data_IF_701024974373
#
_entry.id   IF_701024974373
#
_cell.length_a   1.000
_cell.length_b   1.000
_cell.length_c   1.000
_cell.angle_alpha   90.00
_cell.angle_beta   90.00
_cell.angle_gamma   90.00
#
_symmetry.space_group_name_H-M   'P 1'
#
loop_
_entity.id
_entity.type
_entity.pdbx_description
1 polymer ?
#
# COMPACT_ATOMS: atom_id res chain seq x y z
N UNK A 1 8.92 -11.64 36.08
CA UNK A 1 9.53 -11.10 34.34
C UNK A 1 7.73 -11.04 33.68
N UNK A 2 6.70 -10.36 34.42
CA UNK A 2 5.52 -10.79 33.99
C UNK A 2 5.20 -9.07 33.11
N UNK A 3 5.78 -7.98 34.45
CA UNK A 3 5.93 -6.52 33.79
C UNK A 3 6.63 -6.01 32.52
N UNK A 4 7.60 -6.62 32.50
CA UNK A 4 8.39 -6.13 31.06
C UNK A 4 7.73 -6.97 29.87
N UNK A 5 6.66 -8.49 30.11
CA UNK A 5 5.96 -8.25 29.27
C UNK A 5 4.71 -7.39 28.68
N UNK A 6 4.02 -6.81 29.71
CA UNK A 6 2.65 -5.85 29.76
C UNK A 6 3.13 -4.46 29.01
N UNK A 7 4.11 -4.20 29.66
CA UNK A 7 4.55 -2.31 29.19
C UNK A 7 5.28 -3.05 27.84
N UNK A 8 5.88 -4.16 27.43
CA UNK A 8 6.25 -4.20 25.77
C UNK A 8 4.88 -4.46 24.81
N UNK A 9 3.83 -5.20 25.43
CA UNK A 9 2.50 -5.32 24.51
C UNK A 9 1.57 -3.91 24.62
N UNK A 10 1.56 -3.07 25.64
CA UNK A 10 1.15 -1.67 25.56
C UNK A 10 1.79 -0.89 24.76
N UNK A 11 3.30 -0.85 24.67
CA UNK A 11 3.68 0.08 23.91
C UNK A 11 3.64 -0.46 22.58
N UNK A 12 3.51 -1.62 22.22
CA UNK A 12 3.02 -2.37 20.64
C UNK A 12 1.82 -1.62 19.95
N UNK A 13 0.92 -1.78 21.09
CA UNK A 13 -0.25 -1.48 20.78
C UNK A 13 -0.49 -0.29 20.39
N UNK A 14 -0.20 1.14 21.51
CA UNK A 14 0.04 2.11 21.19
C UNK A 14 1.03 2.80 19.82
N UNK A 15 1.91 2.08 19.62
CA UNK A 15 2.79 2.35 18.51
C UNK A 15 1.68 1.98 17.40
N UNK A 16 0.80 1.22 17.24
CA UNK A 16 0.43 0.67 16.28
C UNK A 16 -0.91 1.88 16.27
N UNK A 17 -1.39 2.32 17.51
CA UNK A 17 -2.46 3.54 16.59
C UNK A 17 -2.03 4.71 16.43
N UNK A 18 -0.64 5.24 17.40
CA UNK A 18 -0.21 6.58 16.96
C UNK A 18 0.35 6.78 16.14
N UNK A 19 0.65 6.09 14.87
CA UNK A 19 1.30 6.50 13.30
C UNK A 19 0.52 6.34 12.35
N UNK A 20 -1.46 6.43 12.43
CA UNK A 20 -1.78 6.51 11.02
C UNK A 20 -1.69 8.06 10.19
N UNK A 21 -0.41 7.56 9.07
CA UNK A 21 -0.18 8.77 8.49
C UNK A 21 -0.63 8.90 7.32
N UNK A 22 -0.54 10.22 6.53
CA UNK A 22 -1.83 10.01 4.82
C UNK A 22 -1.02 8.81 4.26
N UNK A 23 0.42 9.25 4.10
CA UNK A 23 1.17 8.00 3.70
C UNK A 23 0.51 6.32 3.59
N UNK A 24 0.23 6.35 5.18
CA UNK A 24 0.27 4.95 5.50
C UNK A 24 -1.88 4.62 4.83
N UNK A 25 -2.79 5.41 5.11
CA UNK A 25 -3.69 5.49 4.70
C UNK A 25 -3.59 5.24 2.74
N UNK A 26 -2.95 5.61 2.42
CA UNK A 26 -3.46 5.47 0.93
C UNK A 26 -2.10 4.32 0.34
N UNK A 27 -1.38 4.09 1.03
CA UNK A 27 -0.80 2.56 0.79
C UNK A 27 -1.59 1.51 1.32
N UNK A 28 -2.46 1.65 2.38
CA UNK A 28 -3.14 0.54 2.81
C UNK A 28 -4.76 0.52 1.33
N UNK A 29 -5.13 1.57 0.94
CA UNK A 29 -5.96 1.85 -0.18
C UNK A 29 -5.14 0.94 -1.24
N UNK A 30 -4.61 1.15 -1.47
CA UNK A 30 -3.55 0.59 -2.85
C UNK A 30 -3.77 -0.90 -2.67
N UNK A 31 -3.19 -1.32 -1.37
CA UNK A 31 -3.27 -3.06 -1.00
C UNK A 31 -4.32 -3.48 -1.16
N UNK A 32 -5.52 -3.08 -0.24
CA UNK A 32 -6.94 -3.30 -0.76
C UNK A 32 -7.22 -3.40 -1.97
N UNK A 33 -7.12 -2.81 -2.64
CA UNK A 33 -7.77 -2.26 -4.02
C UNK A 33 -6.75 -3.77 -4.91
N UNK A 34 -5.67 -4.05 -4.72
CA UNK A 34 -4.68 -5.01 -5.25
C UNK A 34 -5.30 -6.42 -4.58
N UNK A 35 -5.19 -6.08 -3.51
CA UNK A 35 -5.74 -7.62 -3.05
C UNK A 35 -7.09 -8.06 -3.46
N UNK A 36 -7.97 -7.32 -3.47
CA UNK A 36 -9.42 -7.57 -3.64
C UNK A 36 -9.44 -8.80 -5.54
N UNK A 37 -9.35 -8.43 -6.78
CA UNK A 37 -8.91 -9.11 -7.53
C UNK A 37 -8.06 -11.05 -7.18
N UNK A 38 -6.87 -10.46 -6.64
CA UNK A 38 -5.88 -11.94 -5.73
C UNK A 38 -6.68 -12.25 -5.26
N UNK A 39 -7.60 -12.25 -4.23
CA UNK A 39 -8.28 -12.98 -3.16
C UNK A 39 -9.17 -13.86 -4.15
N UNK A 40 -10.13 -13.09 -5.12
CA UNK A 40 -10.55 -14.15 -6.31
C UNK A 40 -9.97 -15.13 -7.23
N UNK A 41 -8.67 -14.61 -7.56
CA UNK A 41 -7.90 -15.26 -8.51
C UNK A 41 -7.00 -16.39 -7.24
N UNK A 42 -7.46 -16.50 -6.55
CA UNK A 42 -6.64 -17.25 -5.24
C UNK A 42 -4.85 -17.24 -5.23
N UNK A 43 -4.54 -16.14 -5.63
CA UNK A 43 -3.35 -15.58 -5.53
C UNK A 43 -2.70 -15.08 -4.07
N UNK A 44 -1.71 -15.16 -3.49
CA UNK A 44 -1.17 -14.40 -2.03
C UNK A 44 -1.71 -13.02 -2.69
N UNK A 45 -2.07 -12.22 -1.50
CA UNK A 45 -2.35 -11.04 -0.93
C UNK A 45 -1.11 -10.44 -0.85
N UNK A 46 -0.81 -8.94 -1.24
CA UNK A 46 0.05 -8.22 -0.88
C UNK A 46 -0.25 -7.45 0.71
N UNK A 47 0.58 -7.62 1.19
CA UNK A 47 1.31 -7.32 2.77
C UNK A 47 1.38 -5.47 2.55
N UNK A 48 1.31 -4.78 4.09
CA UNK A 48 1.65 -3.66 4.35
C UNK A 48 2.95 -3.12 3.77
N UNK A 49 4.03 -4.13 3.96
CA UNK A 49 5.56 -3.76 4.29
C UNK A 49 5.81 -4.27 2.81
N UNK A 50 5.32 -4.82 2.04
CA UNK A 50 5.49 -5.04 0.49
C UNK A 50 4.96 -4.01 -0.15
N UNK A 51 4.11 -3.32 -0.13
CA UNK A 51 2.98 -2.43 -0.98
C UNK A 51 3.72 -0.83 -0.32
N UNK A 52 4.66 -1.08 0.66
CA UNK A 52 5.32 0.10 0.90
C UNK A 52 6.76 0.14 0.25
N UNK A 53 7.23 -1.10 -0.06
CA UNK A 53 8.27 -0.88 -0.91
C UNK A 53 8.12 -0.73 -2.30
N UNK A 54 6.91 -1.52 -2.84
CA UNK A 54 6.56 -0.75 -4.08
C UNK A 54 6.12 0.56 -4.51
N UNK A 55 5.57 1.18 -3.39
CA UNK A 55 5.72 2.45 -3.77
C UNK A 55 6.47 3.59 -3.31
N UNK A 56 7.91 2.58 -2.92
CA UNK A 56 8.87 3.77 -2.14
C UNK A 56 9.76 4.80 -2.68
N UNK A 57 9.86 4.69 -4.23
CA UNK A 57 9.92 5.46 -5.11
C UNK A 57 8.91 6.83 -5.19
N UNK A 58 7.90 6.22 -4.68
CA UNK A 58 6.32 7.25 -5.30
C UNK A 58 6.49 8.25 -4.05
N UNK A 59 6.44 9.70 -4.60
CA UNK A 59 5.86 10.74 -3.11
C UNK A 59 4.74 10.49 -2.81
N UNK A 60 4.56 11.07 -1.64
CA UNK A 60 3.55 11.08 -1.22
C UNK A 60 2.17 11.63 -2.12
N UNK A 61 2.28 12.98 -2.57
CA UNK A 61 1.54 13.73 -3.74
C UNK A 61 1.33 12.60 -4.48
N UNK A 62 2.13 12.42 -5.35
CA UNK A 62 1.80 11.36 -6.84
C UNK A 62 1.05 10.08 -6.71
N UNK A 63 0.71 10.18 -4.93
CA UNK A 63 0.31 9.02 -4.75
C UNK A 63 -1.38 9.25 -4.82
N UNK A 64 -1.52 10.34 -4.76
CA UNK A 64 -2.82 10.75 -4.54
C UNK A 64 -2.76 11.16 -6.19
N UNK A 65 -2.64 11.74 -7.05
CA UNK A 65 -2.11 11.18 -8.68
C UNK A 65 -2.70 9.84 -9.22
N UNK A 66 -2.09 8.98 -8.90
CA UNK A 66 -2.08 7.66 -8.89
C UNK A 66 -3.15 6.92 -8.19
N UNK A 67 -3.72 7.42 -7.23
CA UNK A 67 -4.69 7.03 -6.73
C UNK A 67 -5.98 7.57 -7.62
N UNK A 68 -6.48 8.63 -8.19
CA UNK A 68 -7.18 9.11 -8.99
C UNK A 68 -7.08 8.32 -10.24
N UNK A 69 -6.40 8.33 -10.97
CA UNK A 69 -5.67 7.82 -12.49
C UNK A 69 -6.30 6.19 -12.25
N UNK A 70 -6.08 5.84 -11.24
CA UNK A 70 -6.58 4.50 -10.94
C UNK A 70 -8.33 4.15 -10.84
N UNK A 71 -8.58 4.97 -9.96
CA UNK A 71 -9.83 4.62 -9.82
C UNK A 71 -10.74 5.17 -11.05
N UNK A 72 -10.45 6.12 -12.13
CA UNK A 72 -11.11 6.29 -13.54
C UNK A 72 -10.47 4.88 -14.34
N UNK A 73 -10.00 4.80 -13.78
CA UNK A 73 -9.80 3.23 -15.06
C UNK A 73 -10.88 2.11 -14.69
N UNK A 74 -10.83 1.51 -16.42
CA UNK A 74 -11.89 0.59 -16.10
C UNK A 74 -11.67 -0.61 -15.44
N UNK A 75 -10.00 -0.72 -15.04
CA UNK A 75 -9.32 -1.98 -14.49
C UNK A 75 -8.13 -1.51 -13.55
N UNK A 76 -8.33 -1.20 -12.03
CA UNK A 76 -7.60 -0.47 -11.41
C UNK A 76 -6.44 -1.56 -11.32
N UNK A 77 -6.36 -2.94 -11.23
CA UNK A 77 -5.07 -3.33 -10.65
C UNK A 77 -4.19 -3.38 -12.10
N UNK A 78 -4.83 -3.40 -13.45
CA UNK A 78 -4.17 -3.40 -14.46
C UNK A 78 -3.56 -1.76 -14.79
N UNK A 79 -4.10 -1.10 -14.39
CA UNK A 79 -3.74 0.73 -14.80
C UNK A 79 -2.40 0.96 -13.59
N UNK A 80 -2.39 0.55 -12.50
CA UNK A 80 -1.90 0.62 -11.45
C UNK A 80 -0.31 0.12 -11.63
N UNK A 81 -0.30 -1.09 -12.57
CA UNK A 81 0.88 -1.53 -12.86
C UNK A 81 1.68 -1.29 -13.71
N UNK A 82 1.05 -0.85 -15.09
CA UNK A 82 1.12 0.03 -15.77
C UNK A 82 1.80 1.20 -15.61
N UNK A 83 0.98 2.16 -14.78
CA UNK A 83 2.02 3.38 -14.26
C UNK A 83 2.96 3.32 -13.21
N UNK A 84 2.78 2.12 -12.74
CA UNK A 84 4.56 2.01 -11.54
C UNK A 84 5.65 1.88 -12.38
N UNK A 85 5.46 1.37 -13.91
CA UNK A 85 6.26 0.48 -14.46
C UNK A 85 6.86 1.64 -15.07
N UNK A 86 8.52 1.77 -14.99
CA UNK A 86 9.56 2.98 -15.69
C UNK A 86 9.11 2.87 -17.46
N UNK A 87 9.45 1.48 -17.69
CA UNK A 87 9.78 0.86 -19.14
C UNK A 87 8.12 1.28 -19.96
N UNK A 88 7.28 1.13 -18.68
CA UNK A 88 6.10 1.74 -19.98
C UNK A 88 6.23 2.86 -20.16
N UNK A 89 6.96 4.14 -19.91
CA UNK A 89 6.89 5.44 -20.53
C UNK A 89 8.44 5.75 -20.67
N UNK A 90 9.10 4.73 -20.80
CA UNK A 90 10.48 5.31 -21.92
C UNK A 90 9.97 5.51 -23.45
N UNK A 91 9.30 6.61 -23.82
CA UNK A 91 9.51 6.97 -25.33
C UNK A 91 10.99 6.80 -25.40
N UNK A 92 10.85 6.63 -26.76
CA UNK A 92 12.53 6.32 -27.24
C UNK A 92 13.47 8.16 -27.21
#
# INVERSE_FOLDING_TARGET
MEHIKKHMEELSARSKREKITERGELMKYFMERLNAPRKRDKIPPLTMPRTGRILQAIPTKDLYYLKRICDDAKDFSKKFWWEINPKKHEQK
#
